data_IF_480759244334
#
_entry.id   IF_480759244334
#
_cell.length_a   1.000
_cell.length_b   1.000
_cell.length_c   1.000
_cell.angle_alpha   90.00
_cell.angle_beta   90.00
_cell.angle_gamma   90.00
#
_symmetry.space_group_name_H-M   'P 1'
#
loop_
_entity.id
_entity.type
_entity.pdbx_description
1 polymer ?
#
# COMPACT_ATOMS: atom_id res chain seq x y z
N UNK A 1 51.93 -29.69 -35.83
CA UNK A 1 50.83 -29.20 -34.78
C UNK A 1 50.69 -28.77 -33.91
N UNK A 2 50.14 -27.51 -33.88
CA UNK A 2 50.14 -26.44 -33.24
C UNK A 2 48.60 -26.70 -31.92
N UNK A 3 49.17 -26.88 -31.04
CA UNK A 3 47.58 -27.37 -30.03
C UNK A 3 47.14 -25.41 -29.87
N UNK A 4 45.76 -25.12 -30.26
CA UNK A 4 45.38 -23.23 -29.87
C UNK A 4 44.65 -23.95 -28.58
N UNK A 5 44.75 -23.61 -27.14
CA UNK A 5 43.93 -23.46 -26.17
C UNK A 5 43.39 -22.05 -26.13
N UNK A 6 42.09 -22.99 -26.33
CA UNK A 6 40.95 -21.65 -26.12
C UNK A 6 40.50 -21.58 -24.45
N UNK A 7 40.59 -20.50 -24.64
CA UNK A 7 40.90 -19.76 -23.33
C UNK A 7 39.07 -19.68 -22.83
N UNK A 8 38.50 -20.34 -22.22
CA UNK A 8 37.12 -19.47 -22.01
C UNK A 8 36.59 -18.93 -20.43
N UNK A 9 36.92 -17.63 -20.94
CA UNK A 9 36.65 -16.45 -19.50
C UNK A 9 34.89 -16.32 -19.14
N UNK A 10 35.21 -17.33 -18.40
CA UNK A 10 33.59 -17.18 -17.59
C UNK A 10 33.64 -15.81 -16.72
N UNK A 11 32.60 -14.41 -17.45
CA UNK A 11 32.30 -13.39 -16.60
C UNK A 11 31.41 -13.68 -15.56
N UNK A 12 31.91 -13.52 -14.25
CA UNK A 12 31.00 -13.64 -12.95
C UNK A 12 30.70 -12.69 -13.09
N UNK A 13 28.81 -12.49 -13.49
CA UNK A 13 28.06 -11.58 -12.78
C UNK A 13 27.73 -11.29 -11.51
N UNK A 14 28.31 -10.47 -10.93
CA UNK A 14 27.88 -10.06 -9.79
C UNK A 14 26.59 -9.34 -9.27
N UNK A 15 25.99 -10.02 -9.28
CA UNK A 15 24.49 -9.15 -8.98
C UNK A 15 24.79 -8.67 -7.67
N UNK A 16 25.22 -7.20 -7.74
CA UNK A 16 25.09 -5.96 -6.90
C UNK A 16 23.95 -6.09 -5.66
N UNK A 17 23.73 -6.54 -4.88
CA UNK A 17 22.99 -6.70 -3.80
C UNK A 17 22.08 -4.91 -3.28
N UNK A 18 21.20 -4.83 -3.87
CA UNK A 18 20.65 -3.40 -3.72
C UNK A 18 20.96 -2.97 -2.00
N UNK A 19 21.36 -1.69 -1.45
CA UNK A 19 21.66 -1.36 -0.20
C UNK A 19 20.51 -1.97 0.46
N UNK A 20 20.52 -1.74 2.01
CA UNK A 20 19.70 -2.30 2.40
C UNK A 20 18.82 -0.73 3.20
N UNK A 21 16.94 -1.07 2.90
CA UNK A 21 16.14 -0.60 3.40
C UNK A 21 16.23 0.05 4.51
N UNK A 22 16.46 1.65 4.76
CA UNK A 22 16.49 1.61 6.00
C UNK A 22 16.16 0.99 6.59
N UNK A 23 16.76 0.68 7.73
CA UNK A 23 15.76 -0.02 8.88
C UNK A 23 14.54 0.14 9.46
N UNK A 24 13.41 -0.55 8.59
CA UNK A 24 12.00 -0.36 8.27
C UNK A 24 11.60 -1.63 8.65
N UNK A 25 10.35 -1.91 9.50
CA UNK A 25 10.19 -3.26 9.99
C UNK A 25 9.58 -4.10 8.27
N UNK A 26 9.75 -4.86 8.59
CA UNK A 26 9.01 -6.16 7.16
C UNK A 26 8.26 -7.17 7.63
N UNK A 27 7.36 -7.55 6.83
CA UNK A 27 6.35 -8.81 7.31
C UNK A 27 6.80 -9.47 5.69
N UNK A 28 6.98 -11.02 5.71
CA UNK A 28 6.62 -11.83 4.50
C UNK A 28 5.20 -12.26 4.29
N UNK A 29 4.34 -12.29 3.89
CA UNK A 29 3.07 -13.18 2.95
C UNK A 29 3.09 -14.07 2.46
N UNK A 30 3.34 -15.33 2.83
CA UNK A 30 3.16 -16.52 1.40
C UNK A 30 2.37 -16.44 0.68
N UNK A 31 1.81 -16.66 -0.73
CA UNK A 31 0.78 -16.22 -1.32
C UNK A 31 1.01 -17.76 -2.09
N UNK A 32 0.09 -18.85 -3.04
CA UNK A 32 0.22 -19.43 -4.21
C UNK A 32 1.37 -18.71 -5.10
N UNK A 33 1.55 -17.32 -5.75
CA UNK A 33 2.24 -17.24 -6.56
C UNK A 33 3.88 -16.64 -6.01
N UNK A 34 4.23 -16.78 -4.80
CA UNK A 34 5.32 -16.68 -3.90
C UNK A 34 5.35 -15.88 -3.05
N UNK A 35 6.13 -15.40 -2.68
CA UNK A 35 6.48 -14.19 -1.06
C UNK A 35 6.21 -13.19 -1.35
N UNK A 36 5.23 -12.38 -0.99
CA UNK A 36 5.35 -10.99 -1.07
C UNK A 36 5.56 -10.34 0.27
N UNK A 37 6.47 -9.52 0.30
CA UNK A 37 7.51 -8.82 1.27
C UNK A 37 6.75 -7.40 1.48
N UNK A 38 6.29 -6.80 2.49
CA UNK A 38 5.77 -5.84 2.77
C UNK A 38 6.77 -5.06 3.78
N UNK A 39 7.10 -4.10 3.51
CA UNK A 39 8.10 -2.59 4.51
C UNK A 39 7.24 -1.80 4.46
N UNK A 40 7.37 -1.75 5.85
CA UNK A 40 6.61 -0.57 6.40
C UNK A 40 6.94 0.70 6.45
N UNK A 41 7.09 1.45 5.35
CA UNK A 41 7.78 3.28 5.79
C UNK A 41 7.23 3.64 6.75
N UNK A 42 5.76 3.75 7.09
CA UNK A 42 5.34 5.00 8.17
C UNK A 42 3.78 5.38 7.37
N UNK A 43 3.05 5.84 8.63
CA UNK A 43 2.02 6.50 8.38
C UNK A 43 1.41 5.97 7.26
N UNK A 44 0.61 6.40 6.30
CA UNK A 44 0.11 5.70 5.05
C UNK A 44 0.89 5.33 3.77
N UNK A 45 2.11 4.84 3.94
CA UNK A 45 3.43 4.61 2.46
C UNK A 45 3.85 2.98 2.61
N UNK A 46 3.74 2.10 2.17
CA UNK A 46 3.83 0.76 2.36
C UNK A 46 5.02 0.53 0.54
N UNK A 47 5.99 -0.27 1.05
CA UNK A 47 6.38 -0.84 -0.27
C UNK A 47 6.66 -2.40 0.04
N UNK A 48 6.03 -2.79 -0.98
CA UNK A 48 5.64 -3.85 -1.44
C UNK A 48 6.67 -4.84 -2.48
N UNK A 49 7.32 -5.96 -1.77
CA UNK A 49 8.09 -6.74 -3.30
C UNK A 49 7.55 -7.94 -3.23
N UNK A 50 7.30 -8.33 -4.46
CA UNK A 50 7.02 -9.53 -5.15
C UNK A 50 7.55 -9.90 -6.44
N UNK A 51 7.56 -11.24 -7.17
CA UNK A 51 8.41 -11.94 -8.18
C UNK A 51 9.20 -11.04 -8.54
N UNK A 52 10.11 -10.30 -7.75
CA UNK A 52 11.56 -9.42 -8.10
C UNK A 52 11.00 -8.03 -8.40
N UNK A 53 9.89 -7.70 -8.57
CA UNK A 53 9.25 -6.30 -8.57
C UNK A 53 9.12 -5.31 -7.17
N UNK A 54 9.22 -3.99 -7.58
CA UNK A 54 9.04 -3.12 -6.51
C UNK A 54 7.59 -2.00 -6.74
N UNK A 55 6.72 -2.32 -5.88
CA UNK A 55 5.80 -1.63 -5.90
C UNK A 55 5.52 -0.70 -4.53
N UNK A 56 5.28 1.04 -4.88
CA UNK A 56 5.35 1.64 -3.47
C UNK A 56 3.67 2.10 -3.44
N UNK A 57 3.50 2.58 -2.93
CA UNK A 57 1.93 3.11 -1.80
C UNK A 57 1.96 4.34 -1.66
N UNK A 58 1.34 5.04 -2.11
CA UNK A 58 1.61 6.65 -1.20
C UNK A 58 2.78 6.88 -0.84
N UNK A 59 4.12 6.97 -1.94
CA UNK A 59 5.28 7.49 -1.19
C UNK A 59 5.36 8.66 -0.67
N UNK A 60 5.95 8.94 0.60
CA UNK A 60 6.05 10.64 1.61
C UNK A 60 7.45 10.34 1.65
N UNK A 61 7.89 11.94 0.78
CA UNK A 61 9.29 11.97 1.03
C UNK A 61 9.92 12.31 2.60
N UNK A 62 9.11 12.83 3.47
CA UNK A 62 9.11 13.11 5.01
C UNK A 62 9.47 11.46 6.03
N UNK A 63 8.83 10.38 5.43
CA UNK A 63 9.24 8.98 5.96
C UNK A 63 10.65 8.65 5.98
N UNK A 64 10.85 8.79 4.79
CA UNK A 64 12.43 8.16 4.17
C UNK A 64 13.23 9.62 2.93
N UNK A 65 14.61 8.86 3.08
CA UNK A 65 15.30 9.19 1.59
C UNK A 65 15.21 8.12 0.46
N UNK A 66 13.91 9.19 -0.25
CA UNK A 66 13.41 8.32 -1.12
C UNK A 66 14.90 8.16 -2.56
N UNK A 67 15.90 8.79 -2.24
CA UNK A 67 16.90 8.43 -3.29
C UNK A 67 17.43 7.25 -2.78
N UNK A 68 17.24 6.92 -1.81
CA UNK A 68 18.18 5.72 -1.21
C UNK A 68 17.37 4.43 -1.57
N UNK A 69 15.64 4.68 -2.03
CA UNK A 69 14.70 3.76 -2.04
C UNK A 69 15.12 2.91 -3.28
N UNK A 70 14.43 1.51 -3.41
CA UNK A 70 14.62 1.01 -4.21
C UNK A 70 13.60 1.42 -5.58
N UNK A 71 14.10 1.51 -7.12
CA UNK A 71 13.45 2.00 -7.96
C UNK A 71 12.05 1.11 -8.05
N UNK A 72 10.83 2.11 -7.97
CA UNK A 72 9.55 1.41 -8.28
C UNK A 72 9.36 0.57 -9.59
N UNK A 73 9.29 -0.58 -9.85
CA UNK A 73 8.01 -1.49 -10.85
C UNK A 73 6.72 -0.51 -11.49
N UNK A 74 5.92 -0.07 -10.29
CA UNK A 74 4.27 0.19 -9.98
C UNK A 74 4.80 1.11 -8.80
N UNK A 75 3.35 2.23 -8.75
CA UNK A 75 3.40 3.31 -7.83
C UNK A 75 1.99 3.41 -7.93
N UNK A 76 1.54 3.09 -6.94
CA UNK A 76 -0.19 3.25 -6.61
C UNK A 76 -0.31 4.59 -5.69
N UNK A 77 -0.99 5.58 -6.06
CA UNK A 77 -1.79 6.78 -5.41
C UNK A 77 -3.10 6.69 -4.96
N UNK A 78 -3.32 6.59 -3.71
CA UNK A 78 -4.59 6.90 -3.24
C UNK A 78 -5.27 7.66 -3.53
N UNK A 79 -4.97 8.98 -3.14
CA UNK A 79 -5.14 10.06 -3.28
C UNK A 79 -4.42 11.11 -3.52
N UNK A 80 -4.95 12.68 -3.19
CA UNK A 80 -4.25 13.92 -3.70
C UNK A 80 -3.62 14.42 -2.36
N UNK A 81 -4.04 13.81 -0.87
CA UNK A 81 -3.46 14.75 -0.22
C UNK A 81 -1.98 14.77 -0.41
N UNK A 82 -0.70 15.46 0.27
CA UNK A 82 0.59 15.78 0.00
C UNK A 82 1.06 14.79 0.77
N UNK A 83 0.66 14.47 1.93
CA UNK A 83 1.14 12.83 2.65
C UNK A 83 1.38 11.56 1.41
N UNK A 84 -0.03 11.38 0.49
CA UNK A 84 0.09 10.37 -0.18
C UNK A 84 0.76 10.77 -1.65
N UNK A 85 0.31 12.02 -2.54
CA UNK A 85 1.07 11.88 -3.85
C UNK A 85 1.63 13.28 -3.16
N UNK A 86 3.25 12.78 -2.96
CA UNK A 86 4.33 14.03 -3.02
C UNK A 86 5.60 13.08 -4.51
N UNK A 87 5.37 14.89 -5.19
CA UNK A 87 6.35 14.47 -6.52
C UNK A 87 7.38 14.69 -6.26
N UNK A 88 7.98 14.82 -4.94
CA UNK A 88 9.42 14.96 -4.99
C UNK A 88 10.06 13.38 -4.91
N UNK A 89 8.88 12.70 -3.49
CA UNK A 89 9.17 11.25 -3.87
C UNK A 89 9.33 10.32 -4.88
N UNK A 90 8.11 10.96 -5.87
CA UNK A 90 8.12 9.89 -7.07
C UNK A 90 8.83 10.29 -8.12
N UNK A 91 9.45 11.10 -8.36
CA UNK A 91 10.52 12.13 -8.84
C UNK A 91 11.60 11.00 -8.58
N UNK A 92 12.39 10.66 -7.37
CA UNK A 92 13.31 9.49 -6.78
C UNK A 92 12.98 8.07 -7.19
N UNK A 93 12.10 7.29 -7.27
CA UNK A 93 11.91 6.04 -7.40
C UNK A 93 11.41 6.01 -9.03
N UNK A 94 10.75 6.90 -9.78
CA UNK A 94 10.17 6.51 -11.05
C UNK A 94 11.33 6.33 -11.83
N UNK A 95 10.74 5.64 -12.67
CA UNK A 95 11.54 5.70 -14.11
C UNK A 95 10.97 5.50 -15.23
N UNK A 96 11.48 5.74 -16.66
CA UNK A 96 10.66 5.51 -17.61
C UNK A 96 9.83 4.32 -18.08
N UNK A 97 10.24 3.18 -17.09
CA UNK A 97 9.26 1.63 -17.34
C UNK A 97 8.50 1.61 -15.66
N UNK A 98 8.66 2.32 -15.11
CA UNK A 98 7.54 2.71 -13.85
C UNK A 98 6.33 2.59 -14.17
N UNK A 99 5.27 1.91 -14.22
CA UNK A 99 3.71 2.15 -14.26
C UNK A 99 3.77 3.25 -12.95
N UNK A 100 2.40 3.98 -13.24
CA UNK A 100 1.50 4.48 -12.16
C UNK A 100 0.13 4.24 -12.29
N UNK A 101 -0.69 3.69 -10.84
CA UNK A 101 -1.90 3.60 -10.92
C UNK A 101 -2.56 4.72 -10.15
N UNK A 102 -3.15 5.79 -10.33
CA UNK A 102 -4.08 7.12 -9.79
C UNK A 102 -5.22 7.09 -9.23
N UNK A 103 -5.94 7.44 -8.02
CA UNK A 103 -7.25 8.04 -8.22
C UNK A 103 -7.66 8.83 -8.80
N UNK A 104 -9.05 9.40 -9.13
CA UNK A 104 -9.50 10.60 -10.00
C UNK A 104 -9.27 11.83 -9.18
N UNK A 105 -8.89 12.10 -8.07
CA UNK A 105 -8.70 13.00 -7.54
C UNK A 105 -6.69 13.51 -7.99
N UNK A 106 -6.10 12.63 -8.49
CA UNK A 106 -4.79 12.71 -8.88
C UNK A 106 -5.07 13.37 -10.75
N UNK A 107 -6.02 12.70 -11.33
CA UNK A 107 -6.25 12.88 -12.69
C UNK A 107 -5.38 14.12 -12.84
N UNK A 108 -4.16 14.40 -14.11
CA UNK A 108 -3.53 15.21 -14.35
C UNK A 108 -2.62 15.62 -13.77
N UNK A 109 -2.26 14.95 -12.73
CA UNK A 109 -0.97 15.56 -11.55
C UNK A 109 0.20 14.56 -12.05
N UNK A 110 -0.15 13.64 -12.30
CA UNK A 110 1.38 12.69 -12.77
C UNK A 110 1.12 12.10 -13.77
N UNK A 111 2.30 12.91 -14.70
CA UNK A 111 2.04 12.52 -16.41
C UNK A 111 2.53 10.79 -16.62
N UNK A 112 1.06 10.23 -17.46
CA UNK A 112 0.91 8.95 -18.16
C UNK A 112 1.41 8.19 -16.81
N UNK A 113 -0.27 8.69 -15.83
CA UNK A 113 -0.31 7.49 -14.76
C UNK A 113 -2.30 7.27 -15.77
N UNK A 114 -2.11 5.85 -14.50
CA UNK A 114 -3.33 5.18 -15.34
C UNK A 114 -4.66 5.86 -14.20
N UNK A 115 -5.73 6.34 -14.67
CA UNK A 115 -6.59 7.19 -13.49
C UNK A 115 -7.64 5.71 -13.65
N UNK A 116 -7.69 5.04 -12.21
CA UNK A 116 -9.10 4.40 -12.26
C UNK A 116 -9.73 4.98 -10.83
N UNK A 117 -11.19 5.20 -11.71
CA UNK A 117 -12.40 5.00 -10.61
C UNK A 117 -12.92 3.91 -9.69
N UNK A 118 -13.78 4.34 -8.89
CA UNK A 118 -14.00 3.27 -7.97
C UNK A 118 -14.83 2.06 -8.56
N UNK A 119 -14.72 1.06 -8.28
CA UNK A 119 -15.22 -0.27 -9.25
C UNK A 119 -14.41 -0.63 -10.16
N UNK A 120 -13.82 0.23 -11.22
CA UNK A 120 -12.57 -0.04 -11.99
C UNK A 120 -10.96 -1.04 -11.85
N UNK A 121 -10.85 -1.98 -12.18
CA UNK A 121 -9.85 -2.58 -12.65
C UNK A 121 -8.67 -2.33 -13.47
N UNK A 122 -7.44 -2.86 -12.96
CA UNK A 122 -6.19 -3.25 -14.26
C UNK A 122 -5.46 -3.89 -13.82
N UNK A 123 -4.48 -4.18 -14.88
CA UNK A 123 -3.73 -5.26 -14.27
C UNK A 123 -2.02 -4.62 -14.80
N UNK A 124 -1.15 -4.68 -13.47
CA UNK A 124 -0.01 -4.48 -13.64
C UNK A 124 0.95 -5.51 -13.07
N UNK A 125 2.60 -5.57 -13.32
CA UNK A 125 3.11 -6.69 -13.32
C UNK A 125 2.80 -8.25 -12.46
N UNK A 126 1.59 -8.36 -13.45
CA UNK A 126 0.92 -9.56 -13.16
C UNK A 126 -0.01 -9.83 -11.66
N UNK A 127 -0.29 -8.21 -11.14
CA UNK A 127 -0.83 -8.01 -10.54
C UNK A 127 -1.99 -7.56 -10.52
N UNK A 128 -3.59 -8.18 -9.93
CA UNK A 128 -4.85 -7.55 -10.17
C UNK A 128 -5.16 -6.41 -9.76
N UNK A 129 -5.33 -5.60 -9.68
CA UNK A 129 -5.61 -4.22 -9.01
C UNK A 129 -7.21 -3.96 -9.49
N UNK A 130 -7.87 -3.86 -7.91
CA UNK A 130 -9.30 -3.29 -7.77
C UNK A 130 -8.99 -1.88 -7.45
N UNK A 131 -9.74 -0.89 -7.74
CA UNK A 131 -10.14 0.44 -7.15
C UNK A 131 -11.55 0.23 -6.25
N UNK A 132 -11.19 0.10 -5.30
CA UNK A 132 -12.14 0.51 -4.40
C UNK A 132 -12.96 1.88 -3.57
N UNK A 133 -13.75 2.57 -3.18
CA UNK A 133 -14.08 3.75 -2.65
C UNK A 133 -13.75 4.18 -1.15
N UNK A 134 -12.96 5.05 -1.04
CA UNK A 134 -12.73 5.60 0.14
C UNK A 134 -13.27 6.69 0.65
N UNK A 135 -13.61 7.25 1.49
CA UNK A 135 -14.48 8.50 2.04
C UNK A 135 -14.70 8.63 3.34
N UNK A 136 -14.90 9.60 3.93
CA UNK A 136 -15.58 9.83 5.06
C UNK A 136 -17.24 10.31 4.49
N UNK A 137 -17.74 9.42 6.03
CA UNK A 137 -19.08 10.11 6.31
C UNK A 137 -19.68 10.51 7.30
N UNK A 138 -18.72 10.69 8.39
CA UNK A 138 -19.13 11.15 10.15
C UNK A 138 -17.53 12.58 9.67
N UNK A 139 -16.59 12.18 9.92
CA UNK A 139 -15.52 13.61 10.14
C UNK A 139 -15.73 14.50 8.53
N UNK A 140 -15.91 15.46 9.11
CA UNK A 140 -16.00 16.81 8.48
C UNK A 140 -15.26 17.85 8.90
N UNK A 141 -14.47 18.71 7.83
CA UNK A 141 -13.88 19.75 7.96
C UNK A 141 -14.74 20.85 8.75
N UNK A 142 -14.34 21.92 9.64
CA UNK A 142 -15.67 22.81 10.24
C UNK A 142 -16.48 23.64 9.02
N UNK A 143 -16.24 23.58 7.76
CA UNK A 143 -17.46 24.04 6.70
C UNK A 143 -18.27 23.02 6.75
N UNK A 144 -18.12 22.06 7.09
CA UNK A 144 -19.07 20.35 7.00
C UNK A 144 -18.54 20.03 5.79
N UNK A 145 -17.70 20.21 4.97
CA UNK A 145 -17.22 19.39 3.78
C UNK A 145 -16.38 17.69 4.29
N UNK A 146 -16.53 16.84 3.83
CA UNK A 146 -15.87 15.55 4.29
C UNK A 146 -14.48 15.71 3.78
N UNK A 147 -13.19 15.14 4.92
CA UNK A 147 -11.87 15.42 4.60
C UNK A 147 -11.32 14.91 3.55
N UNK A 148 -12.28 13.61 2.96
CA UNK A 148 -11.98 12.98 1.75
C UNK A 148 -13.73 12.82 1.37
N UNK A 149 -13.64 13.52 0.12
CA UNK A 149 -15.34 13.52 -0.63
C UNK A 149 -15.35 12.02 -1.05
N UNK A 150 -16.47 11.48 -1.52
CA UNK A 150 -16.81 10.16 -1.60
C UNK A 150 -16.78 10.33 -3.43
N UNK A 151 -15.80 9.55 -3.89
CA UNK A 151 -15.63 9.55 -5.52
C UNK A 151 -14.23 9.62 -5.71
N UNK A 152 -13.25 10.71 -5.47
CA UNK A 152 -12.76 11.43 -5.40
C UNK A 152 -10.93 10.17 -4.79
N UNK A 153 -11.27 9.74 -4.13
CA UNK A 153 -9.89 8.61 -3.68
C UNK A 153 -10.54 7.28 -3.68
N UNK A 154 -9.12 6.62 -3.54
CA UNK A 154 -9.57 4.91 -4.16
C UNK A 154 -8.29 4.21 -2.92
N UNK A 155 -9.54 3.27 -2.25
CA UNK A 155 -8.33 1.76 -1.46
C UNK A 155 -7.99 1.41 -2.78
N UNK A 156 -7.20 -0.10 -2.69
CA UNK A 156 -6.57 -0.54 -3.77
C UNK A 156 -7.05 -2.04 -3.25
N UNK A 157 -7.46 -3.11 -3.94
CA UNK A 157 -7.20 -4.15 -3.34
C UNK A 157 -6.74 -5.09 -4.50
N UNK A 158 -5.55 -5.40 -4.16
CA UNK A 158 -4.35 -6.12 -4.88
C UNK A 158 -4.15 -7.61 -4.73
N UNK A 159 -4.07 -8.32 -5.73
CA UNK A 159 -4.51 -10.19 -5.69
C UNK A 159 -3.02 -11.01 -6.03
N UNK A 160 -2.61 -11.53 -4.99
CA UNK A 160 -0.89 -12.07 -5.32
C UNK A 160 -1.01 -13.67 -5.94
N UNK A 161 -1.35 -14.01 -6.72
CA UNK A 161 -1.79 -15.51 -6.82
C UNK A 161 -3.03 -15.82 -6.02
N UNK A 162 -3.82 -16.38 -4.91
CA UNK A 162 -4.90 -16.79 -3.88
C UNK A 162 -4.79 -15.64 -2.84
N UNK A 163 -3.92 -14.48 -2.87
CA UNK A 163 -4.10 -13.73 -1.64
C UNK A 163 -4.14 -12.41 -2.00
N UNK A 164 -5.41 -11.70 -1.40
CA UNK A 164 -5.91 -10.34 -1.49
C UNK A 164 -5.89 -9.41 -0.73
N UNK A 165 -4.62 -8.69 -0.62
CA UNK A 165 -4.53 -7.72 0.19
C UNK A 165 -5.54 -6.20 0.18
N UNK A 166 -5.91 -5.77 0.83
CA UNK A 166 -6.97 -4.71 0.99
C UNK A 166 -5.83 -3.42 1.98
N UNK A 167 -5.44 -1.99 0.31
CA UNK A 167 -4.63 -1.07 1.45
C UNK A 167 -5.92 0.03 1.27
N UNK A 168 -6.52 0.85 2.40
CA UNK A 168 -7.70 1.19 2.24
C UNK A 168 -7.45 2.92 1.91
N UNK A 169 -6.43 3.42 1.60
CA UNK A 169 -6.50 4.81 1.54
C UNK A 169 -7.05 5.50 2.89
N UNK A 170 -7.32 6.72 2.71
CA UNK A 170 -7.98 7.57 3.98
C UNK A 170 -9.45 7.44 3.73
N UNK A 171 -9.67 6.92 4.45
CA UNK A 171 -11.43 6.38 4.37
C UNK A 171 -12.25 6.61 5.85
N UNK A 172 -13.36 6.08 5.92
CA UNK A 172 -13.86 5.48 7.33
C UNK A 172 -14.42 4.00 7.17
N UNK A 173 -15.02 3.43 7.71
CA UNK A 173 -16.14 2.27 7.65
C UNK A 173 -17.35 2.29 6.80
N UNK A 174 -16.80 2.58 5.91
CA UNK A 174 -17.63 2.66 4.90
C UNK A 174 -18.28 1.17 4.24
N UNK A 175 -19.75 1.45 3.77
CA UNK A 175 -20.60 -0.16 3.23
C UNK A 175 -19.80 -0.68 2.40
N UNK A 176 -18.87 -0.34 1.19
CA UNK A 176 -18.44 -0.88 0.56
C UNK A 176 -17.23 -1.67 0.95
N UNK A 177 -16.56 -1.10 2.13
CA UNK A 177 -15.30 -1.43 2.30
C UNK A 177 -15.67 -3.08 3.32
N UNK A 178 -17.06 -3.03 3.90
CA UNK A 178 -17.46 -3.95 5.07
C UNK A 178 -17.98 -5.10 4.33
N UNK A 179 -18.49 -4.86 2.69
CA UNK A 179 -18.78 -5.65 2.08
C UNK A 179 -17.85 -6.52 0.98
N UNK A 180 -16.60 -5.84 1.28
CA UNK A 180 -15.27 -6.43 0.96
C UNK A 180 -15.37 -8.06 1.30
N UNK A 181 -14.91 -9.48 0.08
CA UNK A 181 -14.53 -10.29 0.26
C UNK A 181 -13.40 -11.27 0.67
N UNK A 182 -12.95 -12.23 0.87
CA UNK A 182 -11.44 -12.91 1.01
C UNK A 182 -10.68 -12.51 0.77
N UNK A 183 -10.55 -10.91 1.72
CA UNK A 183 -9.29 -10.04 1.79
C UNK A 183 -8.50 -10.94 3.07
N UNK A 184 -7.47 -11.61 2.93
CA UNK A 184 -6.12 -11.82 3.34
C UNK A 184 -5.60 -11.07 4.35
N UNK A 185 -5.43 -9.97 3.59
CA UNK A 185 -4.87 -9.00 4.86
C UNK A 185 -5.17 -7.51 4.54
N UNK A 186 -5.37 -6.96 5.35
CA UNK A 186 -6.26 -5.03 5.56
C UNK A 186 -5.00 -4.35 5.79
N UNK A 187 -4.88 -3.15 5.30
CA UNK A 187 -4.74 -2.00 6.05
C UNK A 187 -5.85 -0.93 5.81
N UNK A 188 -6.23 -0.78 7.46
CA UNK A 188 -6.72 0.30 7.47
C UNK A 188 -6.39 1.37 8.29
N UNK A 189 -6.81 2.77 8.08
CA UNK A 189 -6.51 4.12 8.56
C UNK A 189 -7.09 4.19 9.91
N UNK A 190 -6.23 5.11 11.06
CA UNK A 190 -7.17 4.85 12.30
C UNK A 190 -6.18 7.09 12.81
N UNK A 191 -5.88 7.56 12.49
CA UNK A 191 -5.83 8.84 12.18
C UNK A 191 -7.15 9.93 12.24
N UNK A 192 -7.25 10.54 13.64
CA UNK A 192 -8.59 11.23 14.08
C UNK A 192 -7.65 12.52 13.84
N UNK A 193 -8.61 13.62 13.05
CA UNK A 193 -10.11 13.37 12.70
C UNK A 193 -9.93 13.00 11.69
N UNK A 194 -9.77 12.73 10.58
CA UNK A 194 -9.41 12.46 9.42
C UNK A 194 -9.76 10.81 8.48
N UNK A 195 -9.32 10.08 9.69
CA UNK A 195 -10.16 8.28 8.96
C UNK A 195 -10.99 8.10 10.23
N UNK A 196 -10.85 6.83 10.40
CA UNK A 196 -11.43 5.98 11.67
C UNK A 196 -10.97 6.25 13.07
N UNK A 197 -12.02 5.89 14.15
CA UNK A 197 -11.77 5.89 15.42
C UNK A 197 -11.26 4.32 15.56
N UNK A 198 -10.49 3.62 16.04
CA UNK A 198 -10.51 2.22 16.29
C UNK A 198 -11.57 1.33 16.86
N UNK A 199 -12.83 1.65 17.05
CA UNK A 199 -14.17 0.96 17.26
C UNK A 199 -14.58 1.09 15.90
N UNK A 200 -14.14 2.42 14.70
CA UNK A 200 -14.80 1.76 13.42
C UNK A 200 -14.10 1.23 12.54
N UNK A 201 -12.64 0.78 12.54
CA UNK A 201 -12.00 0.02 12.32
C UNK A 201 -12.22 -1.46 13.20
N UNK A 202 -12.83 -1.75 14.11
CA UNK A 202 -13.02 -2.72 14.94
C UNK A 202 -14.52 -3.50 14.19
N UNK A 203 -15.24 -2.56 13.90
CA UNK A 203 -16.48 -2.59 13.16
C UNK A 203 -16.50 -2.92 11.94
N UNK A 204 -15.55 -2.67 11.02
CA UNK A 204 -15.18 -2.66 9.52
C UNK A 204 -14.26 -4.50 9.42
N UNK A 205 -13.60 -4.61 10.53
CA UNK A 205 -12.93 -5.91 10.20
C UNK A 205 -13.66 -6.94 11.03
N UNK A 206 -14.73 -6.67 11.65
CA UNK A 206 -15.80 -7.72 12.14
C UNK A 206 -16.17 -7.96 11.02
N UNK A 207 -17.12 -7.10 10.24
CA UNK A 207 -17.76 -7.78 8.57
C UNK A 207 -17.26 -8.39 7.60
N UNK A 208 -15.76 -7.59 7.11
CA UNK A 208 -15.30 -8.34 5.95
C UNK A 208 -13.98 -9.33 6.71
N UNK A 209 -13.85 -9.22 7.81
CA UNK A 209 -13.06 -10.58 8.18
C UNK A 209 -11.64 -10.73 7.89
N UNK A 210 -10.72 -9.99 7.39
CA UNK A 210 -9.51 -10.22 7.28
C UNK A 210 -8.86 -10.79 8.09
N UNK A 211 -7.78 -11.90 7.32
CA UNK A 211 -6.80 -12.72 8.37
C UNK A 211 -6.21 -12.09 8.97
N UNK A 212 -5.53 -11.01 8.44
CA UNK A 212 -4.58 -10.17 9.02
C UNK A 212 -4.49 -8.67 9.25
N UNK A 213 -4.57 -7.99 9.54
CA UNK A 213 -5.11 -6.75 9.74
C UNK A 213 -3.80 -5.85 10.36
N UNK A 214 -3.56 -4.74 9.55
CA UNK A 214 -2.29 -3.87 9.75
C UNK A 214 -3.33 -2.85 10.17
N UNK A 215 -3.45 -1.92 11.67
CA UNK A 215 -3.41 -0.36 11.69
C UNK A 215 -2.27 0.21 10.99
N UNK A 216 -2.72 1.36 10.05
CA UNK A 216 -1.94 2.42 9.05
C UNK A 216 -1.70 3.36 9.65
N UNK A 217 -1.47 4.76 9.36
CA UNK A 217 -1.76 6.23 9.50
C UNK A 217 -2.16 6.27 10.80
N UNK A 218 -2.18 6.08 12.04
CA UNK A 218 -2.82 6.27 12.96
C UNK A 218 -2.49 7.04 13.92
N UNK A 219 -1.59 8.33 13.37
CA UNK A 219 -0.87 9.31 13.85
C UNK A 219 -0.60 9.18 15.51
N UNK A 220 -1.15 9.54 16.42
CA UNK A 220 -1.40 9.65 17.85
C UNK A 220 -2.44 8.53 18.24
N UNK A 221 -3.26 7.79 17.32
CA UNK A 221 -4.21 6.75 17.77
C UNK A 221 -3.47 5.95 18.43
N UNK A 222 -3.92 5.37 19.81
CA UNK A 222 -2.95 4.12 20.17
C UNK A 222 -3.43 2.82 19.32
N UNK A 223 -2.44 2.12 18.53
CA UNK A 223 -2.88 1.19 18.38
C UNK A 223 -3.82 -0.21 18.61
N UNK A 224 -3.03 -0.37 20.25
CA UNK A 224 -3.45 -1.19 21.49
C UNK A 224 -4.70 -1.15 21.60
N UNK A 225 -5.40 0.07 21.78
CA UNK A 225 -7.25 -0.09 21.64
C UNK A 225 -7.71 -1.17 20.88
N UNK A 226 -7.24 -0.72 19.61
CA UNK A 226 -7.92 -1.90 18.60
C UNK A 226 -7.53 -3.05 18.71
N UNK A 227 -5.85 -3.60 19.08
CA UNK A 227 -5.81 -5.07 19.69
C UNK A 227 -6.94 -5.14 20.54
N UNK A 228 -6.99 -4.55 21.76
CA UNK A 228 -8.40 -4.71 23.28
C UNK A 228 -9.42 -5.10 22.19
N UNK A 229 -9.98 -4.18 21.32
CA UNK A 229 -11.07 -4.56 20.69
C UNK A 229 -11.54 -6.09 20.05
N UNK A 230 -10.41 -6.35 19.51
CA UNK A 230 -10.60 -7.46 18.46
C UNK A 230 -9.70 -8.58 19.30
N UNK A 231 -9.59 -8.26 20.29
CA UNK A 231 -8.58 -9.56 21.00
C UNK A 231 -9.73 -10.94 21.31
N UNK A 232 -11.24 -10.74 21.12
CA UNK A 232 -11.53 -12.25 21.28
C UNK A 232 -12.09 -13.01 19.59
N UNK A 233 -11.73 -12.02 18.82
CA UNK A 233 -12.51 -12.03 17.36
C UNK A 233 -11.29 -13.25 16.95
N UNK A 234 -11.71 -14.92 16.64
CA UNK A 234 -11.02 -15.90 16.13
C UNK A 234 -11.00 -15.29 14.42
N UNK A 235 -9.88 -15.41 13.69
CA UNK A 235 -9.45 -15.38 12.54
C UNK A 235 -9.19 -13.77 11.78
N UNK A 236 -8.99 -13.28 12.78
CA UNK A 236 -8.54 -12.01 12.78
C UNK A 236 -6.89 -11.34 13.36
N UNK A 237 -6.01 -11.84 12.81
CA UNK A 237 -4.67 -11.30 13.63
C UNK A 237 -4.45 -9.58 13.49
N UNK A 238 -4.44 -9.15 14.27
CA UNK A 238 -3.77 -7.81 14.58
C UNK A 238 -2.37 -7.78 14.55
N UNK A 239 -1.83 -7.29 13.73
CA UNK A 239 -0.26 -6.87 13.67
C UNK A 239 -0.11 -5.52 13.54
N UNK A 240 0.42 -5.15 14.93
CA UNK A 240 0.89 -3.44 15.03
C UNK A 240 2.03 -3.36 14.36
N UNK A 241 2.29 -2.36 13.47
CA UNK A 241 3.58 -1.96 13.20
C UNK A 241 4.11 -0.36 13.04
N UNK A 242 5.34 -0.06 12.81
CA UNK A 242 5.83 1.27 12.65
C UNK A 242 5.11 2.13 11.95
N UNK A 243 4.05 2.87 11.87
CA UNK A 243 2.96 3.11 11.15
C UNK A 243 2.22 4.51 11.49
N UNK A 244 2.86 5.12 12.44
CA UNK A 244 2.56 6.64 12.81
C UNK A 244 2.39 7.73 11.75
#
# INVERSE_FOLDING_TARGET
MNLHAIVVSLALMVLAAAPPAQGFQKDVIRTSAGDLEITFVGHGTLMLGFGGKIIHVDPYGRLADYSKMPKADLILITHAHGDHLDPAALAEIRTPATQVVVAVACEGKVEGAIVLRNGERTQALGVDILAVPAYNIVHKRPDGTPYHPKGEGNGYVLTFGDTRVYIAGDTENIPEMKALKDIAVAFLPMNLPYTMTPEMVADAARAFRPRILYPYHYGDTDPNILVGLLAGEKGIEVRVRSMR
#
